data_IF_313313350748
#
_entry.id   IF_313313350748
#
_cell.length_a   1.000
_cell.length_b   1.000
_cell.length_c   1.000
_cell.angle_alpha   90.00
_cell.angle_beta   90.00
_cell.angle_gamma   90.00
#
_symmetry.space_group_name_H-M   'P 1'
#
loop_
_entity.id
_entity.type
_entity.pdbx_description
1 polymer ?
#
# COMPACT_ATOMS: atom_id res chain seq x y z
N UNK A 1 -4.97 12.29 -12.13
CA UNK A 1 -3.56 12.07 -11.68
C UNK A 1 -3.31 12.47 -10.27
N UNK A 2 -2.58 12.01 -9.20
CA UNK A 2 -2.33 12.96 -8.49
C UNK A 2 -0.68 12.95 -8.46
N UNK A 3 -0.54 14.55 -8.10
CA UNK A 3 1.07 14.95 -7.79
C UNK A 3 1.42 15.76 -6.24
N UNK A 4 2.25 14.17 -6.06
CA UNK A 4 2.74 14.44 -4.64
C UNK A 4 4.38 14.69 -4.38
N UNK A 5 4.63 15.88 -3.54
CA UNK A 5 5.97 16.50 -3.41
C UNK A 5 6.22 15.74 -1.98
N UNK A 6 7.05 14.84 -1.93
CA UNK A 6 7.01 13.93 -0.56
C UNK A 6 8.40 14.91 0.51
N UNK A 7 8.22 15.92 1.02
CA UNK A 7 8.49 16.42 2.34
C UNK A 7 9.36 15.85 3.58
N UNK A 8 8.41 14.67 3.76
CA UNK A 8 8.68 13.42 4.77
C UNK A 8 8.32 12.10 4.48
N UNK A 9 8.68 11.18 4.35
CA UNK A 9 8.42 9.71 4.60
C UNK A 9 9.54 9.04 5.45
N UNK A 10 7.92 8.19 6.67
CA UNK A 10 8.66 7.53 7.70
C UNK A 10 9.02 8.66 8.88
N UNK A 11 8.46 10.18 8.78
CA UNK A 11 9.14 10.71 9.57
C UNK A 11 10.88 11.05 9.63
N UNK A 12 11.20 11.06 7.91
CA UNK A 12 12.68 10.99 8.00
C UNK A 12 12.12 12.18 7.14
N UNK A 13 12.98 13.14 6.63
CA UNK A 13 13.39 14.06 5.58
C UNK A 13 13.89 14.38 4.20
N UNK A 14 12.91 14.23 3.40
CA UNK A 14 13.28 14.07 1.62
C UNK A 14 14.17 14.71 1.50
N UNK A 15 15.25 14.42 1.14
CA UNK A 15 16.44 15.06 0.49
C UNK A 15 17.31 14.84 -0.99
N UNK A 16 17.27 14.71 -1.81
CA UNK A 16 16.03 16.01 -2.59
C UNK A 16 14.77 15.56 -2.19
N UNK A 17 13.17 16.60 -2.29
CA UNK A 17 12.35 16.49 -2.14
C UNK A 17 11.95 15.25 -3.39
N UNK A 18 11.24 14.30 -3.45
CA UNK A 18 10.96 13.39 -3.61
C UNK A 18 9.16 13.58 -4.31
N UNK A 19 9.22 13.61 -5.92
CA UNK A 19 7.85 13.79 -6.28
C UNK A 19 7.73 12.43 -6.76
N UNK A 20 6.43 12.41 -6.69
CA UNK A 20 4.89 11.15 -7.01
C UNK A 20 4.43 11.30 -8.30
N UNK A 21 4.48 10.19 -8.83
CA UNK A 21 2.83 10.99 -9.98
C UNK A 21 2.14 9.44 -10.37
N UNK A 22 1.01 9.32 -9.50
CA UNK A 22 0.08 8.46 -9.46
C UNK A 22 -0.93 8.63 -10.58
N UNK A 23 -1.38 7.75 -11.95
CA UNK A 23 -2.00 7.51 -12.56
C UNK A 23 -3.28 6.65 -12.37
N UNK A 24 -4.58 7.39 -12.44
CA UNK A 24 -5.72 6.26 -12.55
C UNK A 24 -5.82 5.38 -13.66
N UNK A 25 -5.38 4.41 -13.74
CA UNK A 25 -5.04 3.80 -15.22
C UNK A 25 -6.37 3.88 -15.77
N UNK A 26 -7.51 3.17 -15.14
CA UNK A 26 -8.79 2.89 -15.94
C UNK A 26 -9.91 3.98 -15.61
N UNK A 27 -9.30 5.33 -15.42
CA UNK A 27 -9.87 6.63 -15.86
C UNK A 27 -9.42 7.20 -16.88
N UNK A 28 -8.07 7.11 -17.39
CA UNK A 28 -7.42 7.75 -18.29
C UNK A 28 -7.64 6.73 -19.78
N UNK A 29 -7.96 5.25 -19.29
CA UNK A 29 -8.51 4.61 -20.27
C UNK A 29 -9.70 4.57 -21.03
N UNK A 30 -10.95 4.73 -19.68
CA UNK A 30 -11.77 5.15 -20.07
C UNK A 30 -12.12 6.47 -20.86
N UNK A 31 -11.66 7.53 -20.53
CA UNK A 31 -11.49 8.69 -21.67
C UNK A 31 -10.92 8.85 -22.56
N UNK A 32 -9.54 7.83 -23.38
CA UNK A 32 -9.23 7.63 -24.20
C UNK A 32 -10.52 6.90 -25.05
N UNK A 33 -11.11 5.74 -24.33
CA UNK A 33 -11.48 4.78 -25.43
C UNK A 33 -13.48 5.71 -25.42
N UNK A 34 -13.51 6.51 -25.04
CA UNK A 34 -14.92 7.13 -24.87
C UNK A 34 -16.02 6.35 -24.40
N UNK A 35 -15.70 5.47 -23.03
CA UNK A 35 -16.69 5.03 -22.30
C UNK A 35 -16.91 5.16 -21.03
N UNK A 36 -18.50 5.09 -20.55
CA UNK A 36 -19.05 6.53 -19.39
C UNK A 36 -18.58 4.55 -18.03
N UNK A 37 -18.27 3.74 -18.56
CA UNK A 37 -18.43 2.62 -17.30
C UNK A 37 -16.77 1.85 -17.45
N UNK A 38 -16.01 1.84 -15.94
CA UNK A 38 -14.99 1.05 -16.29
C UNK A 38 -14.86 -0.55 -16.63
N UNK A 39 -16.07 -1.05 -16.69
CA UNK A 39 -16.70 -2.36 -17.37
C UNK A 39 -16.62 -2.73 -18.52
N UNK A 40 -16.65 -1.52 -19.31
CA UNK A 40 -16.81 -1.04 -20.50
C UNK A 40 -15.34 -1.23 -21.28
N UNK A 41 -14.39 -0.82 -20.52
CA UNK A 41 -13.51 -0.62 -20.89
C UNK A 41 -12.61 -2.03 -22.10
N UNK A 42 -12.09 -1.57 -23.08
CA UNK A 42 -10.99 -2.91 -23.76
C UNK A 42 -9.89 -3.02 -23.55
N UNK A 43 -10.27 -3.97 -22.70
CA UNK A 43 -8.69 -4.37 -21.89
C UNK A 43 -7.53 -5.22 -22.84
N UNK A 44 -7.97 -5.58 -24.23
CA UNK A 44 -7.40 -6.43 -25.17
C UNK A 44 -7.79 -6.50 -26.43
N UNK A 45 -7.73 -6.14 -27.59
CA UNK A 45 -7.94 -6.58 -28.53
C UNK A 45 -7.58 -7.26 -29.74
N UNK A 46 -7.99 -8.54 -30.03
CA UNK A 46 -7.03 -9.77 -29.79
C UNK A 46 -7.50 -10.44 -31.33
N UNK A 47 -7.27 -11.53 -31.92
CA UNK A 47 -8.08 -12.36 -32.87
C UNK A 47 -9.08 -13.21 -33.03
N UNK A 48 -9.19 -13.44 -31.33
CA UNK A 48 -10.43 -13.97 -31.25
C UNK A 48 -11.70 -13.04 -30.60
N UNK A 49 -11.06 -11.81 -30.95
CA UNK A 49 -12.17 -10.83 -30.30
C UNK A 49 -11.31 -9.79 -29.30
N UNK A 50 -12.70 -8.84 -28.85
CA UNK A 50 -12.39 -8.03 -27.75
C UNK A 50 -12.64 -8.97 -26.22
N UNK A 51 -11.70 -8.59 -25.31
CA UNK A 51 -11.74 -8.72 -23.80
C UNK A 51 -12.06 -7.55 -23.20
N UNK A 52 -13.05 -7.30 -22.33
CA UNK A 52 -13.48 -5.84 -21.77
C UNK A 52 -12.41 -6.14 -20.09
N UNK A 53 -12.53 -5.40 -19.69
CA UNK A 53 -12.35 -5.31 -18.13
C UNK A 53 -13.23 -5.74 -17.58
N UNK A 54 -14.68 -5.73 -17.96
CA UNK A 54 -15.66 -6.54 -17.08
C UNK A 54 -15.73 -7.87 -17.31
N UNK A 55 -15.42 -8.68 -18.12
CA UNK A 55 -15.24 -9.98 -18.58
C UNK A 55 -13.72 -10.43 -17.67
N UNK A 56 -12.59 -9.88 -17.14
CA UNK A 56 -11.97 -9.99 -16.33
C UNK A 56 -12.27 -9.82 -14.97
N UNK A 57 -12.74 -8.95 -14.61
CA UNK A 57 -12.66 -7.88 -13.45
C UNK A 57 -13.82 -8.15 -12.47
N UNK A 58 -15.25 -8.00 -13.47
CA UNK A 58 -16.60 -8.21 -12.84
C UNK A 58 -16.57 -8.97 -11.42
N UNK A 59 -16.41 -10.34 -12.35
CA UNK A 59 -16.63 -11.20 -10.95
C UNK A 59 -15.36 -10.98 -9.67
N UNK A 60 -14.64 -10.45 -10.04
CA UNK A 60 -13.26 -10.53 -9.16
C UNK A 60 -14.19 -9.14 -8.04
N UNK A 61 -14.89 -8.12 -8.59
CA UNK A 61 -15.12 -6.85 -7.76
C UNK A 61 -16.32 -7.53 -6.92
N UNK A 62 -17.44 -8.43 -7.43
CA UNK A 62 -18.12 -8.31 -7.19
C UNK A 62 -18.15 -9.70 -5.48
N UNK A 63 -17.26 -11.24 -6.01
CA UNK A 63 -16.67 -11.72 -4.79
C UNK A 63 -15.75 -10.88 -3.63
N UNK A 64 -15.01 -9.83 -4.23
CA UNK A 64 -14.22 -9.54 -2.93
C UNK A 64 -15.17 -8.13 -2.34
N UNK A 65 -16.18 -7.89 -2.82
CA UNK A 65 -17.09 -6.79 -1.85
C UNK A 65 -17.39 -7.52 -1.01
N UNK A 66 -18.50 -9.38 -1.56
CA UNK A 66 -19.19 -9.90 -0.77
C UNK A 66 -18.27 -10.17 0.42
N UNK A 67 -16.77 -10.72 0.34
CA UNK A 67 -15.90 -10.96 1.49
C UNK A 67 -15.82 -9.75 1.89
N UNK A 68 -15.07 -8.80 2.01
CA UNK A 68 -14.49 -7.88 2.44
C UNK A 68 -15.99 -7.01 3.35
N UNK A 69 -17.13 -6.54 2.98
CA UNK A 69 -18.40 -6.15 3.39
C UNK A 69 -19.08 -7.27 4.05
N UNK A 70 -19.02 -8.35 3.83
CA UNK A 70 -20.04 -9.60 4.82
C UNK A 70 -19.45 -10.57 5.45
N UNK A 71 -18.57 -11.35 4.60
CA UNK A 71 -17.75 -12.78 5.52
C UNK A 71 -16.86 -12.82 6.01
N UNK A 72 -15.49 -11.58 5.45
CA UNK A 72 -14.86 -11.11 6.37
C UNK A 72 -14.90 -11.55 8.08
N UNK A 73 -14.08 -12.60 8.46
CA UNK A 73 -13.69 -13.07 10.15
C UNK A 73 -12.77 -11.94 10.25
N UNK A 74 -13.90 -11.31 11.40
CA UNK A 74 -12.86 -10.15 12.29
C UNK A 74 -11.93 -10.42 13.05
N UNK A 75 -12.24 -11.72 14.40
CA UNK A 75 -11.84 -12.07 15.24
C UNK A 75 -9.85 -12.74 14.53
N UNK A 76 -9.81 -13.11 13.49
CA UNK A 76 -9.24 -13.42 12.72
C UNK A 76 -7.80 -12.54 11.94
N UNK A 77 -8.45 -11.53 11.53
CA UNK A 77 -8.10 -10.07 11.28
C UNK A 77 -7.43 -9.20 12.15
N UNK A 78 -8.24 -9.39 13.30
CA UNK A 78 -7.26 -8.98 14.67
C UNK A 78 -6.62 -9.72 14.94
N UNK A 79 -6.61 -10.97 15.13
CA UNK A 79 -5.49 -11.89 15.79
C UNK A 79 -4.20 -11.60 14.46
N UNK A 80 -4.23 -11.54 13.67
CA UNK A 80 -3.69 -10.82 12.39
C UNK A 80 -3.07 -9.79 12.46
N UNK A 81 -3.48 -8.71 12.74
CA UNK A 81 -2.96 -7.35 12.60
C UNK A 81 -1.69 -7.48 14.10
N UNK A 82 -2.79 -8.06 15.29
CA UNK A 82 -1.47 -8.09 16.35
C UNK A 82 -0.31 -9.11 15.83
N UNK A 83 -0.59 -10.48 15.45
CA UNK A 83 0.46 -11.17 15.24
C UNK A 83 1.39 -10.78 14.16
N UNK A 84 1.21 -9.59 12.89
CA UNK A 84 1.79 -8.56 12.21
C UNK A 84 2.99 -7.65 13.07
N UNK A 85 2.16 -7.20 14.22
CA UNK A 85 3.16 -6.53 15.05
C UNK A 85 3.82 -6.87 15.92
N UNK A 86 3.70 -7.87 16.49
CA UNK A 86 4.58 -8.83 17.10
C UNK A 86 6.11 -9.63 16.16
N UNK A 87 5.43 -10.05 15.07
CA UNK A 87 6.59 -10.71 14.45
C UNK A 87 7.49 -9.65 13.62
N UNK A 88 6.97 -7.97 13.51
CA UNK A 88 7.76 -7.18 13.15
C UNK A 88 8.63 -6.26 14.30
N UNK A 89 8.21 -6.61 15.69
CA UNK A 89 9.25 -6.20 16.79
C UNK A 89 10.20 -6.89 16.57
N UNK A 90 9.87 -8.00 16.19
CA UNK A 90 11.48 -9.32 16.59
C UNK A 90 11.85 -8.99 15.52
N UNK A 91 11.65 -8.52 14.18
CA UNK A 91 12.32 -8.47 12.71
C UNK A 91 13.45 -7.33 12.93
N UNK A 92 12.59 -6.22 13.72
CA UNK A 92 12.98 -4.75 14.10
C UNK A 92 14.58 -4.70 14.63
N UNK A 93 14.50 -5.57 15.77
CA UNK A 93 15.73 -5.90 17.09
C UNK A 93 16.37 -6.61 16.32
N UNK A 94 16.79 -7.57 15.05
CA UNK A 94 17.30 -8.36 13.94
C UNK A 94 17.75 -7.36 13.32
N UNK A 95 17.42 -6.04 13.02
CA UNK A 95 18.03 -5.13 11.87
C UNK A 95 17.25 -5.82 10.61
N UNK A 96 16.15 -6.24 10.77
CA UNK A 96 15.65 -6.91 9.13
C UNK A 96 14.54 -5.71 8.84
N UNK A 97 15.20 -4.62 7.98
CA UNK A 97 13.99 -3.83 8.03
C UNK A 97 12.97 -4.21 6.89
N UNK A 98 13.35 -4.87 5.50
CA UNK A 98 12.87 -5.28 4.64
C UNK A 98 11.93 -6.63 4.95
N UNK A 99 11.73 -7.31 5.74
CA UNK A 99 11.08 -8.14 6.09
C UNK A 99 9.70 -7.52 7.08
N UNK A 100 11.05 -6.91 7.69
CA UNK A 100 9.68 -6.15 8.70
C UNK A 100 8.99 -5.23 8.24
N UNK A 101 9.23 -4.38 7.21
CA UNK A 101 8.28 -3.65 6.11
C UNK A 101 7.18 -5.18 5.71
N UNK A 102 7.10 -6.26 5.16
CA UNK A 102 6.27 -6.79 4.60
C UNK A 102 5.34 -6.76 5.83
N UNK A 103 5.66 -6.86 7.02
CA UNK A 103 4.81 -7.08 8.05
C UNK A 103 3.75 -5.50 8.44
N UNK A 104 3.94 -4.37 8.07
CA UNK A 104 3.74 -3.58 8.49
C UNK A 104 2.47 -3.62 6.96
N UNK A 105 2.93 -4.44 5.78
CA UNK A 105 2.02 -3.79 4.93
C UNK A 105 0.61 -5.19 5.05
N UNK A 106 0.93 -6.23 6.01
CA UNK A 106 0.21 -7.38 6.16
C UNK A 106 -0.92 -7.24 7.20
N UNK A 107 -0.30 -5.88 8.55
CA UNK A 107 -1.12 -5.58 9.12
C UNK A 107 -1.58 -3.92 8.54
N UNK A 108 -1.30 -3.45 7.88
CA UNK A 108 -2.42 -2.32 7.05
C UNK A 108 -3.86 -3.18 6.34
N UNK A 109 -3.24 -4.13 5.76
CA UNK A 109 -4.29 -4.68 4.93
C UNK A 109 -5.50 -5.08 5.82
N UNK A 110 -5.09 -5.53 6.78
CA UNK A 110 -6.16 -6.16 7.86
C UNK A 110 -6.59 -5.16 8.74
N UNK A 111 -6.01 -3.98 8.46
CA UNK A 111 -6.65 -3.01 9.49
C UNK A 111 -7.84 -2.51 8.29
N UNK A 112 -7.73 -2.22 7.30
CA UNK A 112 -8.03 -2.00 5.86
C UNK A 112 -9.39 -2.97 5.73
N UNK A 113 -9.42 -4.56 6.12
CA UNK A 113 -10.61 -5.22 6.19
C UNK A 113 -11.40 -5.12 7.16
N UNK A 114 -10.65 -4.76 8.50
CA UNK A 114 -11.60 -4.60 9.64
C UNK A 114 -12.27 -2.94 9.69
N UNK A 115 -11.62 -2.19 8.94
CA UNK A 115 -12.41 -0.64 9.19
C UNK A 115 -13.99 -0.98 7.67
N UNK A 116 -13.28 -1.70 6.58
CA UNK A 116 -14.39 -2.25 5.53
C UNK A 116 -15.90 -3.11 6.26
N UNK A 117 -15.23 -3.64 6.90
CA UNK A 117 -16.28 -4.69 7.79
C UNK A 117 -16.88 -3.95 8.85
N UNK A 118 -16.90 -2.60 8.85
CA UNK A 118 -17.31 -1.86 10.31
C UNK A 118 -16.77 -2.45 11.51
N UNK A 119 -15.88 -3.79 11.83
CA UNK A 119 -15.84 -4.00 13.27
C UNK A 119 -14.54 -3.47 13.97
N UNK A 120 -14.18 -1.72 13.55
CA UNK A 120 -13.97 -0.81 14.60
C UNK A 120 -14.78 0.33 14.87
N UNK A 121 -14.42 0.79 15.91
CA UNK A 121 -14.84 2.39 16.47
C UNK A 121 -14.11 3.20 15.85
N UNK A 122 -14.40 4.69 15.54
CA UNK A 122 -13.70 5.72 15.44
C UNK A 122 -12.67 5.93 16.34
N UNK A 123 -12.40 5.69 17.40
CA UNK A 123 -11.49 5.92 18.40
C UNK A 123 -10.78 4.99 18.09
N UNK A 124 -10.71 3.45 17.76
CA UNK A 124 -10.45 2.40 17.74
C UNK A 124 -9.22 2.43 15.96
N UNK A 125 -10.31 3.18 15.44
CA UNK A 125 -9.62 3.31 14.11
C UNK A 125 -8.45 4.27 14.14
N UNK A 126 -8.06 5.05 14.91
CA UNK A 126 -7.52 6.71 14.92
C UNK A 126 -6.00 5.39 15.64
N UNK A 127 -6.41 4.62 16.82
CA UNK A 127 -5.50 3.73 17.39
C UNK A 127 -4.15 2.79 16.30
N UNK A 128 -5.37 2.12 15.46
CA UNK A 128 -4.84 1.31 14.30
C UNK A 128 -4.08 1.90 13.63
N UNK A 129 -4.35 3.06 13.16
CA UNK A 129 -3.38 3.81 12.26
C UNK A 129 -2.22 4.91 13.03
N UNK A 130 -2.44 5.08 14.45
CA UNK A 130 -1.14 5.26 15.33
C UNK A 130 -0.37 4.04 15.51
N UNK A 131 -0.68 2.97 15.52
CA UNK A 131 0.27 1.90 15.72
C UNK A 131 0.80 1.21 14.19
N UNK A 132 0.22 1.09 13.42
CA UNK A 132 0.95 1.34 11.85
C UNK A 132 1.73 2.40 11.45
N UNK A 133 1.46 3.66 11.77
CA UNK A 133 2.31 4.70 11.68
C UNK A 133 3.95 4.49 12.22
N UNK A 134 4.06 4.11 13.80
CA UNK A 134 4.38 3.65 14.41
C UNK A 134 5.80 2.67 14.01
N UNK A 135 4.67 1.39 13.09
CA UNK A 135 6.13 0.74 12.57
C UNK A 135 6.78 1.19 11.72
N UNK A 136 5.52 1.55 10.79
CA UNK A 136 6.05 2.47 9.81
C UNK A 136 7.68 3.61 9.72
N UNK A 137 7.66 4.30 10.63
CA UNK A 137 8.62 5.06 11.08
C UNK A 137 9.85 4.19 11.73
N UNK A 138 10.13 3.43 12.72
CA UNK A 138 11.05 2.17 12.79
C UNK A 138 11.44 1.79 11.45
N UNK A 139 11.34 0.83 10.80
CA UNK A 139 11.41 0.39 9.52
C UNK A 139 12.02 1.63 8.87
N UNK A 140 11.35 2.63 8.28
CA UNK A 140 12.36 3.51 7.77
C UNK A 140 13.25 3.84 8.32
N UNK A 141 13.51 4.57 9.44
CA UNK A 141 14.35 4.80 10.81
C UNK A 141 15.97 3.29 10.52
N UNK A 142 15.75 1.85 10.66
CA UNK A 142 16.27 1.13 10.41
C UNK A 142 16.99 1.10 9.20
N UNK A 143 15.91 1.17 8.55
CA UNK A 143 16.21 0.97 6.11
C UNK A 143 16.81 2.01 6.52
N UNK A 144 17.14 3.52 6.71
CA UNK A 144 17.86 4.23 6.37
C UNK A 144 19.36 4.15 7.26
N UNK A 145 19.24 3.47 8.43
CA UNK A 145 20.40 3.28 9.07
C UNK A 145 21.59 2.08 8.77
N UNK A 146 20.65 1.15 7.71
CA UNK A 146 21.18 -0.26 6.97
C UNK A 146 22.18 0.63 5.63
N UNK A 147 21.35 1.94 5.16
CA UNK A 147 22.01 2.31 4.52
C UNK A 147 22.71 3.20 4.12
N UNK A 148 22.77 3.64 5.58
CA UNK A 148 24.26 4.56 5.82
C UNK A 148 25.46 3.37 6.28
N UNK A 149 25.34 2.86 6.83
CA UNK A 149 26.35 1.62 7.31
C UNK A 149 27.09 0.91 5.96
N UNK A 150 26.72 0.73 4.76
CA UNK A 150 26.68 0.33 3.63
C UNK A 150 27.54 2.00 2.88
N UNK A 151 27.06 3.18 3.48
CA UNK A 151 27.62 4.24 2.68
C UNK A 151 27.15 4.73 1.46
N UNK A 152 25.95 4.59 1.32
CA UNK A 152 24.97 4.74 0.85
C UNK A 152 24.99 4.10 -0.71
N UNK A 153 24.99 3.24 -1.25
CA UNK A 153 25.49 2.71 -2.06
C UNK A 153 24.87 3.37 -3.41
N UNK A 154 23.82 3.50 -3.45
CA UNK A 154 22.72 4.14 -4.40
C UNK A 154 23.02 5.61 -4.71
N UNK A 155 23.34 6.30 -3.94
CA UNK A 155 23.86 7.81 -3.60
C UNK A 155 25.65 8.34 -4.92
N UNK A 156 24.70 8.40 -6.35
CA UNK A 156 25.96 8.59 -6.78
C UNK A 156 26.82 9.84 -6.65
N UNK A 157 27.83 9.49 -5.75
CA UNK A 157 29.26 10.47 -5.55
C UNK A 157 29.22 11.46 -6.98
N UNK A 158 29.32 12.82 -6.59
CA UNK A 158 29.01 13.99 -7.34
C UNK A 158 27.42 14.28 -7.91
N UNK A 159 26.43 13.96 -7.00
CA UNK A 159 24.78 14.62 -7.40
C UNK A 159 25.03 15.43 -6.24
N UNK A 160 25.02 16.75 -6.80
CA UNK A 160 24.67 17.59 -5.69
C UNK A 160 23.27 18.06 -5.46
N UNK A 161 23.39 17.38 -4.06
CA UNK A 161 21.74 18.10 -3.79
C UNK A 161 21.47 19.20 -3.59
N UNK A 162 20.73 19.77 -5.30
CA UNK A 162 20.47 20.99 -5.07
C UNK A 162 19.35 20.67 -3.75
#
# INVERSE_FOLDING_TARGET
TQFTYFQQVGSLECKPVTGEITYGLERIAMYLQGVDSVYDLVWVDGPDGKVTYGDIFHQNEVEMSAYNFEHADTDILFKTFDECEQVFSSLVDEKLPLPAYEQVLKASHAFNMLDARHAISVAERARYIGRVRTMAKQIASAYYEGREALGFPLVKKGSKLV
#
